data_IF_482065578170
#
_entry.id   IF_482065578170
#
_cell.length_a   1.000
_cell.length_b   1.000
_cell.length_c   1.000
_cell.angle_alpha   90.00
_cell.angle_beta   90.00
_cell.angle_gamma   90.00
#
_symmetry.space_group_name_H-M   'P 1'
#
loop_
_entity.id
_entity.type
_entity.pdbx_description
1 polymer ?
#
# COMPACT_ATOMS: atom_id res chain seq x y z
N UNK A 1 1.84 13.64 17.31
CA UNK A 1 0.35 13.39 18.13
C UNK A 1 -0.39 12.16 17.71
N UNK A 2 -0.53 11.55 16.59
CA UNK A 2 -0.94 9.93 15.79
C UNK A 2 -0.53 9.08 16.54
N UNK A 3 1.30 9.41 16.10
CA UNK A 3 2.52 8.16 15.92
C UNK A 3 2.10 7.73 17.95
N UNK A 4 2.45 9.06 18.55
CA UNK A 4 1.96 8.79 20.52
C UNK A 4 0.85 8.07 20.96
N UNK A 5 0.14 7.35 20.41
CA UNK A 5 -0.81 6.85 20.68
C UNK A 5 -0.44 5.38 20.57
N UNK A 6 1.33 5.28 19.88
CA UNK A 6 1.56 3.90 19.89
C UNK A 6 3.01 3.85 19.90
N UNK A 7 3.48 4.78 20.58
CA UNK A 7 4.57 5.00 21.48
C UNK A 7 4.54 5.31 22.24
N UNK A 8 3.61 4.62 23.53
CA UNK A 8 3.24 4.67 24.71
C UNK A 8 3.16 6.95 25.31
N UNK A 9 2.89 7.57 24.46
CA UNK A 9 3.42 9.09 24.97
C UNK A 9 2.06 9.94 25.42
N UNK A 10 0.93 9.03 24.83
CA UNK A 10 -0.32 9.43 25.33
C UNK A 10 -0.82 8.31 26.31
N UNK A 11 -1.07 8.62 27.65
CA UNK A 11 -1.66 7.56 28.79
C UNK A 11 -3.19 7.20 28.59
N UNK A 12 -4.11 7.80 27.66
CA UNK A 12 -5.15 7.66 27.38
C UNK A 12 -5.06 6.34 25.92
N UNK A 13 -4.01 6.08 25.76
CA UNK A 13 -3.86 5.19 24.71
C UNK A 13 -3.04 4.64 24.50
N UNK A 14 -2.68 2.82 25.40
CA UNK A 14 -1.93 2.18 25.89
C UNK A 14 -2.18 0.99 24.84
N UNK A 15 -2.01 1.82 23.57
CA UNK A 15 -1.88 0.38 22.42
C UNK A 15 -0.48 -0.49 22.25
N UNK A 16 0.25 -0.04 22.90
CA UNK A 16 1.54 -0.41 22.57
C UNK A 16 2.36 -1.28 23.70
N UNK A 17 2.74 -2.20 23.80
CA UNK A 17 3.40 -3.12 24.86
C UNK A 17 4.83 -3.00 23.79
N UNK A 18 5.76 -2.29 24.55
CA UNK A 18 7.37 -2.59 24.49
C UNK A 18 7.97 -3.72 24.49
N UNK A 19 7.60 -4.82 25.44
CA UNK A 19 8.21 -5.45 26.25
C UNK A 19 8.33 -7.10 24.98
N UNK A 20 7.34 -6.89 24.62
CA UNK A 20 6.66 -8.34 23.61
C UNK A 20 6.77 -7.47 21.65
N UNK A 21 6.87 -6.36 22.24
CA UNK A 21 6.95 -5.40 20.67
C UNK A 21 5.45 -5.50 20.16
N UNK A 22 4.35 -5.53 20.66
CA UNK A 22 3.08 -5.79 20.30
C UNK A 22 2.24 -4.49 20.33
N UNK A 23 1.57 -4.43 19.16
CA UNK A 23 -0.01 -3.67 19.54
C UNK A 23 -0.76 -4.71 20.04
N UNK A 24 -1.84 -4.18 21.05
CA UNK A 24 -2.18 -5.34 21.97
C UNK A 24 -3.91 -5.51 21.18
N UNK A 25 -4.01 -4.94 20.13
CA UNK A 25 -5.41 -5.12 19.94
C UNK A 25 -5.33 -4.89 18.01
N UNK A 26 -5.68 -5.43 17.37
CA UNK A 26 -6.30 -5.61 15.83
C UNK A 26 -7.47 -4.04 15.83
N UNK A 27 -8.23 -4.35 16.68
CA UNK A 27 -9.16 -3.12 17.14
C UNK A 27 -8.52 -2.18 18.40
N UNK A 28 -7.94 -1.03 17.82
CA UNK A 28 -6.86 -0.08 18.39
C UNK A 28 -7.08 1.40 18.00
N UNK A 29 -7.10 2.36 18.78
CA UNK A 29 -6.87 3.50 18.56
C UNK A 29 -6.55 4.51 19.62
N UNK A 30 -7.00 5.79 19.44
CA UNK A 30 -7.16 6.93 20.28
C UNK A 30 -7.31 6.91 21.51
N UNK A 31 -8.38 5.65 21.87
CA UNK A 31 -8.98 5.12 23.53
C UNK A 31 -8.19 4.09 24.45
N UNK A 32 -7.35 3.66 22.90
CA UNK A 32 -6.79 2.08 23.48
C UNK A 32 -7.01 1.02 22.79
N UNK A 33 -6.40 -0.19 23.00
CA UNK A 33 -6.99 -1.66 22.62
C UNK A 33 -8.48 -2.31 23.26
N UNK A 34 -8.86 -2.80 22.39
CA UNK A 34 -9.86 -3.51 23.00
C UNK A 34 -9.95 -4.88 23.30
N UNK A 35 -9.63 -5.42 24.44
CA UNK A 35 -8.72 -6.31 25.28
C UNK A 35 -9.74 -7.61 25.50
N UNK A 36 -10.98 -7.42 24.69
CA UNK A 36 -12.25 -8.42 24.62
C UNK A 36 -12.61 -8.86 23.11
N UNK A 37 -13.25 -9.90 22.97
CA UNK A 37 -13.84 -10.44 21.83
C UNK A 37 -14.45 -9.45 21.40
N UNK A 38 -14.63 -9.09 20.33
CA UNK A 38 -15.85 -7.76 19.64
C UNK A 38 -17.09 -8.43 19.28
N UNK A 39 -18.12 -7.75 19.22
CA UNK A 39 -19.00 -7.96 19.03
C UNK A 39 -19.60 -7.10 18.12
N UNK A 40 -20.75 -7.71 17.18
CA UNK A 40 -21.47 -7.20 16.14
C UNK A 40 -21.85 -5.91 16.38
N UNK A 41 -22.07 -5.32 17.13
CA UNK A 41 -22.45 -4.29 17.78
C UNK A 41 -20.86 -3.12 17.70
N UNK A 42 -19.82 -3.35 18.32
CA UNK A 42 -18.59 -2.89 18.31
C UNK A 42 -18.52 -2.68 16.62
N UNK A 43 -18.80 -3.60 15.21
CA UNK A 43 -18.62 -2.80 14.11
C UNK A 43 -19.47 -2.54 13.52
N UNK A 44 -20.73 -2.76 13.88
CA UNK A 44 -22.29 -2.33 13.26
C UNK A 44 -22.41 -0.77 13.64
N UNK A 45 -21.72 -0.06 14.70
CA UNK A 45 -21.94 1.23 15.43
C UNK A 45 -23.28 0.73 16.22
N UNK A 46 -24.18 1.93 16.57
CA UNK A 46 -25.36 2.28 16.46
C UNK A 46 -26.47 2.08 15.80
N UNK A 47 -27.59 1.08 16.42
CA UNK A 47 -28.59 1.14 15.64
C UNK A 47 -29.17 2.06 14.34
N UNK A 48 -29.37 1.92 13.31
CA UNK A 48 -29.58 2.83 12.29
C UNK A 48 -31.31 1.78 11.61
N UNK A 49 -31.97 3.04 10.97
CA UNK A 49 -32.61 2.48 10.12
C UNK A 49 -32.22 2.27 8.97
N UNK A 50 -32.27 0.68 8.27
CA UNK A 50 -32.00 0.39 7.26
C UNK A 50 -32.61 0.39 6.17
N UNK A 51 -33.88 -0.62 6.47
CA UNK A 51 -34.80 -1.02 5.34
C UNK A 51 -35.44 0.19 4.70
N UNK A 52 -34.95 0.22 2.89
CA UNK A 52 -35.53 1.38 2.47
C UNK A 52 -35.02 2.66 2.37
N UNK A 53 -34.08 2.55 2.99
CA UNK A 53 -32.88 3.83 3.44
C UNK A 53 -31.83 4.37 3.04
N UNK A 54 -31.09 3.33 3.04
CA UNK A 54 -29.59 2.88 2.66
C UNK A 54 -29.44 1.93 1.76
N UNK A 55 -28.46 2.07 1.16
CA UNK A 55 -27.68 0.96 -0.09
C UNK A 55 -26.37 0.34 0.62
N UNK A 56 -26.40 -0.83 1.74
CA UNK A 56 -25.32 -1.09 2.29
C UNK A 56 -24.31 -1.79 1.28
N UNK A 57 -22.99 -1.78 1.54
CA UNK A 57 -22.16 -2.07 0.83
C UNK A 57 -22.00 -3.82 0.69
N UNK A 58 -22.86 -4.36 1.75
CA UNK A 58 -22.52 -5.70 1.66
C UNK A 58 -24.13 -6.15 1.47
N UNK A 59 -24.96 -5.14 1.16
CA UNK A 59 -26.40 -5.58 0.72
C UNK A 59 -27.39 -6.05 1.96
N UNK A 60 -27.39 -5.91 3.06
CA UNK A 60 -27.83 -6.06 4.69
C UNK A 60 -29.36 -4.99 4.13
N UNK A 61 -30.19 -5.75 4.97
CA UNK A 61 -31.88 -5.29 4.68
C UNK A 61 -32.06 -4.47 6.14
N UNK A 62 -31.63 -5.21 6.55
CA UNK A 62 -31.85 -4.55 8.50
C UNK A 62 -30.70 -4.57 9.35
N UNK A 63 -30.94 -4.06 10.19
CA UNK A 63 -30.00 -3.86 11.38
C UNK A 63 -29.64 -5.31 12.17
N UNK A 64 -30.24 -5.92 11.74
CA UNK A 64 -30.26 -7.11 12.27
C UNK A 64 -29.35 -8.14 11.85
N UNK A 65 -29.40 -7.87 10.52
CA UNK A 65 -28.57 -8.76 8.92
C UNK A 65 -27.25 -7.79 9.23
N UNK A 66 -26.94 -6.67 9.66
CA UNK A 66 -25.82 -6.13 9.66
C UNK A 66 -24.70 -6.21 11.23
N UNK A 67 -25.54 -6.69 12.11
CA UNK A 67 -24.94 -6.92 13.27
C UNK A 67 -24.67 -8.60 12.81
N UNK A 68 -25.60 -9.69 11.94
CA UNK A 68 -25.21 -10.75 11.76
C UNK A 68 -24.25 -10.78 11.07
N UNK A 69 -23.62 -10.23 9.93
CA UNK A 69 -22.59 -9.95 9.52
C UNK A 69 -21.40 -10.00 10.06
N UNK A 70 -21.62 -9.13 11.31
CA UNK A 70 -19.77 -9.28 11.89
C UNK A 70 -19.92 -10.69 13.45
N UNK A 71 -21.03 -11.01 13.37
CA UNK A 71 -21.06 -12.34 14.38
C UNK A 71 -19.62 -12.89 14.93
N UNK A 72 -19.15 -13.49 13.87
CA UNK A 72 -17.84 -13.94 13.82
C UNK A 72 -16.06 -13.11 13.92
N UNK A 73 -16.62 -11.85 13.89
CA UNK A 73 -15.55 -10.85 13.61
C UNK A 73 -15.30 -9.97 15.78
N UNK A 74 -14.90 -11.59 16.21
CA UNK A 74 -15.14 -11.70 17.04
C UNK A 74 -13.42 -11.50 17.74
N UNK A 75 -11.98 -12.01 17.06
CA UNK A 75 -10.80 -12.58 17.71
C UNK A 75 -9.86 -11.19 17.48
N UNK A 76 -9.98 -10.51 18.03
CA UNK A 76 -8.96 -8.72 18.09
C UNK A 76 -8.00 -8.85 18.93
N UNK A 77 -8.26 -9.34 19.57
CA UNK A 77 -6.83 -9.37 21.23
C UNK A 77 -5.45 -9.78 20.87
N UNK A 78 -5.16 -9.26 21.19
CA UNK A 78 -3.22 -9.46 20.27
C UNK A 78 -3.08 -8.89 19.01
N UNK A 79 -1.60 -8.78 18.90
CA UNK A 79 -1.15 -8.33 17.77
C UNK A 79 -1.76 -8.84 16.69
N UNK A 80 -1.65 -8.20 15.37
CA UNK A 80 -2.25 -8.66 13.86
C UNK A 80 -1.33 -7.89 13.01
N UNK A 81 -1.13 -8.51 12.18
CA UNK A 81 -0.22 -7.97 10.81
C UNK A 81 -0.99 -6.71 10.45
N UNK A 82 -2.37 -6.43 10.32
CA UNK A 82 -3.11 -5.13 9.89
C UNK A 82 -2.46 -4.06 10.62
N UNK A 83 -1.99 -3.85 11.48
CA UNK A 83 -1.20 -2.65 12.31
C UNK A 83 0.14 -2.31 12.00
N UNK A 84 0.19 -3.59 11.67
CA UNK A 84 1.82 -2.88 10.60
C UNK A 84 1.50 -1.57 9.71
N UNK A 85 0.38 -0.83 9.66
CA UNK A 85 0.03 0.52 9.26
C UNK A 85 0.19 1.39 10.06
N UNK A 86 0.29 1.34 10.96
CA UNK A 86 0.57 1.89 11.74
C UNK A 86 1.98 2.80 11.67
N UNK A 87 2.92 2.27 11.43
CA UNK A 87 3.80 2.64 10.93
C UNK A 87 4.51 3.24 9.73
N UNK A 88 3.29 3.59 9.64
CA UNK A 88 3.34 4.81 8.35
C UNK A 88 2.89 6.24 9.01
N UNK A 89 2.43 6.30 10.20
CA UNK A 89 2.11 7.17 11.33
C UNK A 89 3.87 7.49 11.83
N UNK A 90 4.41 6.58 12.09
CA UNK A 90 5.87 6.55 12.99
C UNK A 90 6.73 7.64 11.56
N UNK A 91 6.46 6.45 10.73
CA UNK A 91 7.14 7.31 9.25
C UNK A 91 7.06 8.73 9.10
N UNK A 92 5.61 8.74 8.79
CA UNK A 92 5.74 10.40 8.61
C UNK A 92 5.91 11.49 9.74
N UNK A 93 5.94 11.03 11.01
CA UNK A 93 6.45 11.81 12.49
C UNK A 93 7.87 12.14 11.55
N UNK A 94 8.83 10.92 11.93
CA UNK A 94 10.23 11.10 11.37
C UNK A 94 10.22 11.84 10.25
N UNK A 95 9.52 11.43 9.03
CA UNK A 95 9.81 12.72 8.19
C UNK A 95 9.54 14.15 7.78
N UNK A 96 8.90 14.66 9.06
CA UNK A 96 8.60 15.46 9.36
C UNK A 96 9.21 16.56 10.66
N UNK A 97 9.75 15.40 11.53
CA UNK A 97 10.16 16.14 12.73
C UNK A 97 11.74 15.71 12.95
N UNK A 98 12.47 14.63 12.23
CA UNK A 98 13.77 14.25 11.87
C UNK A 98 13.85 13.50 13.33
N UNK A 99 13.38 13.12 14.35
CA UNK A 99 13.73 12.95 15.35
C UNK A 99 13.54 11.36 15.21
N UNK A 100 15.13 10.74 15.54
CA UNK A 100 15.37 9.52 15.50
C UNK A 100 13.90 8.02 16.06
N UNK A 101 13.50 8.77 17.46
CA UNK A 101 12.52 7.80 18.62
C UNK A 101 11.13 7.42 17.27
N UNK A 102 11.05 8.39 16.45
CA UNK A 102 10.04 8.02 15.70
C UNK A 102 10.05 6.61 14.66
N UNK A 103 11.97 6.95 13.97
CA UNK A 103 11.89 5.60 13.20
C UNK A 103 12.44 4.69 13.71
N UNK A 104 13.33 4.60 15.31
CA UNK A 104 13.39 3.62 15.56
C UNK A 104 12.38 2.87 16.30
N UNK A 105 11.16 3.50 16.88
CA UNK A 105 9.94 2.87 17.26
C UNK A 105 9.49 1.48 15.43
N UNK A 106 9.30 2.38 14.81
CA UNK A 106 8.91 2.09 13.64
C UNK A 106 10.00 0.85 13.23
N UNK A 107 11.04 0.99 13.59
CA UNK A 107 11.79 -0.02 13.02
C UNK A 107 11.99 -1.36 13.69
N UNK A 108 11.96 -0.92 15.21
CA UNK A 108 12.28 -2.19 16.12
C UNK A 108 10.58 -2.82 15.95
N UNK A 109 9.35 -2.09 15.85
CA UNK A 109 8.06 -2.93 15.38
C UNK A 109 8.31 -3.85 13.99
N UNK A 110 8.63 -2.98 13.24
CA UNK A 110 8.78 -4.01 11.92
C UNK A 110 9.49 -5.32 12.22
N UNK A 111 10.82 -4.85 12.61
CA UNK A 111 11.87 -6.02 12.54
C UNK A 111 10.95 -7.22 13.57
N UNK A 112 10.18 -6.89 14.69
CA UNK A 112 9.40 -8.09 15.53
C UNK A 112 8.52 -8.34 14.63
N UNK A 113 8.10 -8.17 13.40
CA UNK A 113 7.00 -9.03 12.52
C UNK A 113 8.06 -10.09 11.44
N UNK A 114 9.45 -9.22 10.73
CA UNK A 114 10.22 -10.17 10.38
C UNK A 114 10.31 -11.12 11.01
N UNK A 115 11.22 -11.25 12.00
CA UNK A 115 11.00 -12.18 12.87
C UNK A 115 10.39 -13.16 13.01
N UNK A 116 9.13 -12.83 13.14
CA UNK A 116 7.94 -13.88 13.67
C UNK A 116 7.26 -14.65 12.40
N UNK A 117 7.38 -13.65 11.44
CA UNK A 117 7.36 -14.33 10.10
C UNK A 117 8.34 -15.46 9.39
N UNK A 118 9.46 -15.27 9.78
CA UNK A 118 10.45 -16.72 10.14
C UNK A 118 10.55 -17.37 10.81
N UNK A 119 10.09 -17.41 12.30
CA UNK A 119 10.08 -18.11 13.05
C UNK A 119 8.56 -19.20 13.02
N UNK A 120 7.71 -18.30 11.58
CA UNK A 120 6.33 -19.32 11.68
C UNK A 120 6.61 -19.64 10.42
N UNK A 121 7.72 -20.53 9.56
CA UNK A 121 7.81 -20.98 8.37
C UNK A 121 7.63 -20.27 7.10
N UNK A 122 8.21 -18.73 7.30
CA UNK A 122 7.74 -18.10 6.15
C UNK A 122 6.80 -17.62 5.45
N UNK A 123 5.61 -17.43 6.37
CA UNK A 123 4.67 -16.98 6.76
C UNK A 123 4.13 -16.17 7.86
N UNK A 124 3.77 -14.91 7.29
CA UNK A 124 3.41 -13.85 8.64
C UNK A 124 2.10 -14.43 9.41
N UNK A 125 2.39 -14.21 10.53
CA UNK A 125 0.98 -15.10 11.72
C UNK A 125 0.31 -13.68 11.58
N UNK A 126 -0.87 -14.06 11.55
CA UNK A 126 -2.33 -13.38 12.10
C UNK A 126 -3.00 -13.30 13.09
N UNK A 127 -2.22 -13.99 14.15
CA UNK A 127 -2.29 -13.84 15.82
C UNK A 127 -0.89 -13.51 16.29
N UNK A 128 -1.13 -12.67 17.39
CA UNK A 128 -0.02 -12.40 18.31
C UNK A 128 -0.58 -12.64 20.16
N UNK A 129 -0.24 -13.42 21.05
CA UNK A 129 -0.75 -12.76 22.22
C UNK A 129 -0.52 -11.37 22.64
N UNK A 130 -1.19 -10.72 23.53
CA UNK A 130 -0.79 -10.23 25.12
C UNK A 130 1.08 -10.85 25.64
N UNK A 131 0.63 -12.09 25.54
CA UNK A 131 2.04 -12.70 25.95
C UNK A 131 3.13 -12.79 24.96
N UNK A 132 2.94 -12.02 24.03
CA UNK A 132 3.84 -12.23 22.61
C UNK A 132 3.92 -13.46 22.28
N UNK A 133 2.85 -14.29 22.01
CA UNK A 133 3.39 -15.97 21.72
C UNK A 133 2.67 -15.65 20.75
N UNK A 134 2.95 -16.10 19.42
CA UNK A 134 2.36 -16.54 17.83
C UNK A 134 0.75 -17.46 18.24
N UNK A 135 0.02 -16.86 18.14
CA UNK A 135 -1.51 -17.48 17.78
C UNK A 135 -1.98 -17.68 19.40
N UNK A 136 -1.76 -17.48 20.92
CA UNK A 136 -1.98 -17.38 22.15
C UNK A 136 -3.69 -16.79 22.44
N UNK A 137 -3.13 -15.77 21.62
CA UNK A 137 -4.75 -14.93 21.95
C UNK A 137 -6.37 -15.68 20.73
N UNK A 138 -5.50 -16.23 19.80
CA UNK A 138 -6.76 -17.36 19.34
C UNK A 138 -6.57 -18.57 18.88
N UNK A 139 -6.46 -19.16 20.36
CA UNK A 139 -6.07 -20.65 21.20
C UNK A 139 -5.30 -21.72 19.87
N UNK A 140 -3.82 -20.88 19.85
CA UNK A 140 -3.09 -21.51 19.43
C UNK A 140 -2.58 -21.39 17.37
N UNK A 141 -3.92 -20.76 17.15
CA UNK A 141 -3.71 -20.64 15.55
C UNK A 141 -3.05 -19.01 15.30
N UNK A 142 -1.92 -19.88 14.96
CA UNK A 142 -1.10 -18.25 14.24
C UNK A 142 -1.94 -17.73 13.14
N UNK A 143 -2.82 -18.65 12.65
CA UNK A 143 -3.22 -17.82 11.42
C UNK A 143 -4.81 -17.63 12.14
N UNK A 144 -5.09 -17.55 13.33
CA UNK A 144 -6.56 -16.95 13.22
C UNK A 144 -6.43 -15.34 13.08
N UNK A 145 -7.52 -14.87 13.94
CA UNK A 145 -7.64 -13.42 13.96
C UNK A 145 -8.50 -12.80 12.62
N UNK A 146 -9.16 -11.81 12.92
CA UNK A 146 -10.14 -11.17 12.17
C UNK A 146 -9.60 -10.77 11.15
N UNK A 147 -9.78 -11.27 9.61
CA UNK A 147 -9.03 -10.91 8.68
C UNK A 147 -7.78 -11.79 7.95
N UNK A 148 -7.55 -12.43 9.10
CA UNK A 148 -6.36 -13.55 8.92
C UNK A 148 -6.40 -14.45 8.50
N UNK A 149 -5.59 -15.51 8.02
CA UNK A 149 -5.31 -16.15 7.00
C UNK A 149 -6.41 -17.22 6.96
N UNK A 150 -7.04 -17.69 8.49
CA UNK A 150 -8.40 -18.72 8.44
C UNK A 150 -9.28 -18.09 8.36
N UNK A 151 -9.91 -16.70 7.92
CA UNK A 151 -11.40 -16.03 8.42
C UNK A 151 -11.74 -16.08 7.39
N UNK A 152 -13.16 -17.28 7.34
CA UNK A 152 -14.22 -17.55 6.88
C UNK A 152 -15.33 -17.44 7.22
N UNK A 153 -16.38 -16.74 7.23
CA UNK A 153 -17.24 -16.34 7.50
C UNK A 153 -18.47 -16.96 6.19
N UNK A 154 -19.69 -17.26 6.98
CA UNK A 154 -21.00 -17.05 6.46
C UNK A 154 -21.88 -15.72 5.72
N UNK A 155 -22.11 -15.27 4.91
CA UNK A 155 -23.04 -14.15 4.62
C UNK A 155 -24.01 -14.63 4.77
N UNK A 156 -24.33 -13.30 6.01
CA UNK A 156 -26.00 -13.71 5.99
C UNK A 156 -27.19 -14.01 5.47
N UNK A 157 -27.05 -13.05 4.34
CA UNK A 157 -27.94 -12.49 2.96
C UNK A 157 -27.95 -13.97 2.31
N UNK A 158 -26.98 -14.62 2.15
CA UNK A 158 -26.98 -15.72 0.86
C UNK A 158 -26.31 -17.13 1.47
N UNK A 159 -26.26 -17.02 2.67
CA UNK A 159 -25.64 -18.22 2.95
C UNK A 159 -24.36 -19.02 2.41
N UNK A 160 -23.75 -17.84 1.69
CA UNK A 160 -22.62 -18.23 1.23
C UNK A 160 -21.31 -18.15 2.13
N UNK A 161 -20.74 -19.17 1.62
CA UNK A 161 -19.16 -19.11 2.40
C UNK A 161 -18.31 -18.27 1.85
N UNK A 162 -17.54 -17.34 2.90
CA UNK A 162 -16.52 -16.08 2.10
C UNK A 162 -15.64 -16.34 3.08
N UNK A 163 -14.67 -16.59 2.31
CA UNK A 163 -13.33 -16.17 2.60
C UNK A 163 -12.61 -14.53 2.74
N UNK A 164 -12.25 -14.30 3.86
CA UNK A 164 -11.92 -12.90 3.75
C UNK A 164 -10.87 -12.74 4.55
N UNK A 165 -9.43 -13.05 3.99
CA UNK A 165 -8.21 -12.41 4.28
C UNK A 165 -7.89 -11.50 3.39
N UNK A 166 -8.17 -10.36 4.05
CA UNK A 166 -7.71 -8.97 3.84
C UNK A 166 -6.40 -8.14 4.60
N UNK A 167 -5.99 -9.17 5.55
CA UNK A 167 -4.68 -8.17 6.01
C UNK A 167 -3.68 -7.88 5.33
N UNK A 168 -3.06 -8.77 4.54
CA UNK A 168 -2.27 -8.51 3.56
C UNK A 168 -2.23 -7.64 2.67
N UNK A 169 -3.70 -7.21 2.07
CA UNK A 169 -3.97 -5.87 1.20
C UNK A 169 -3.22 -4.53 1.94
N UNK A 170 -3.02 -4.29 2.82
CA UNK A 170 -2.74 -3.20 4.01
C UNK A 170 -1.80 -3.66 4.67
N UNK A 171 -1.42 -4.15 4.94
CA UNK A 171 -0.19 -5.09 6.34
C UNK A 171 1.00 -4.82 5.52
N UNK A 172 0.81 -5.22 4.55
CA UNK A 172 2.34 -5.45 3.77
C UNK A 172 2.85 -4.42 3.57
N UNK A 173 2.43 -3.40 3.21
CA UNK A 173 2.92 -1.70 3.27
C UNK A 173 3.76 -1.25 4.51
N UNK A 174 3.62 -1.89 5.53
CA UNK A 174 5.02 -1.90 6.89
C UNK A 174 6.00 -2.33 6.22
N UNK A 175 6.14 -3.19 5.64
CA UNK A 175 7.49 -3.67 4.90
C UNK A 175 8.25 -2.64 4.27
N UNK A 176 7.60 -2.53 3.34
CA UNK A 176 7.65 -1.00 2.39
C UNK A 176 8.31 0.12 2.88
N UNK A 177 7.45 0.69 4.56
CA UNK A 177 7.96 1.82 5.34
C UNK A 177 9.12 1.56 5.94
N UNK A 178 9.53 -0.27 6.43
CA UNK A 178 11.04 -0.73 6.69
C UNK A 178 11.88 -0.24 5.61
N UNK A 179 11.34 -0.53 4.58
CA UNK A 179 12.27 -0.38 3.25
C UNK A 179 12.31 0.75 3.41
N UNK A 180 11.94 1.97 3.51
CA UNK A 180 12.29 3.28 3.09
C UNK A 180 12.68 4.36 4.01
N UNK A 181 12.75 3.40 5.24
CA UNK A 181 13.45 3.95 6.29
C UNK A 181 15.12 3.40 6.51
N UNK A 182 15.45 2.36 5.39
CA UNK A 182 16.74 1.99 5.50
C UNK A 182 17.57 1.31 4.29
N UNK A 183 16.78 0.81 3.03
CA UNK A 183 17.62 0.64 2.03
C UNK A 183 17.43 -0.72 2.06
N UNK A 184 17.14 -1.62 3.42
CA UNK A 184 16.83 -3.19 3.44
C UNK A 184 16.26 -3.82 2.39
N UNK A 185 17.04 -4.62 1.89
CA UNK A 185 16.23 -5.46 1.41
C UNK A 185 15.48 -6.92 2.03
N UNK A 186 15.67 -6.94 3.08
CA UNK A 186 15.36 -7.89 3.99
C UNK A 186 13.56 -7.76 4.33
N UNK A 187 13.51 -6.71 4.25
CA UNK A 187 11.78 -6.28 4.19
C UNK A 187 10.92 -6.61 3.13
N UNK A 188 11.31 -6.74 2.26
CA UNK A 188 11.15 -6.72 0.91
C UNK A 188 11.12 -8.55 0.78
N UNK A 189 12.09 -8.98 1.10
CA UNK A 189 12.35 -10.72 1.41
C UNK A 189 11.79 -11.46 2.22
N UNK A 190 11.04 -10.63 3.31
CA UNK A 190 10.13 -11.42 3.82
C UNK A 190 8.55 -11.40 3.51
N UNK A 191 7.65 -10.74 2.84
CA UNK A 191 6.73 -10.78 1.82
C UNK A 191 7.41 -11.66 1.05
N UNK A 192 8.25 -11.64 -0.26
CA UNK A 192 8.24 -11.99 -1.10
C UNK A 192 8.31 -13.67 -0.11
N UNK A 193 8.84 -14.20 0.93
CA UNK A 193 8.75 -15.54 1.18
C UNK A 193 7.32 -16.18 1.54
N UNK A 194 6.68 -15.08 1.83
CA UNK A 194 5.15 -15.49 1.95
C UNK A 194 4.60 -15.81 0.18
N UNK A 195 4.75 -14.99 -0.60
CA UNK A 195 4.48 -15.25 -1.77
C UNK A 195 5.12 -16.43 -2.34
N UNK A 196 6.06 -16.98 -1.96
CA UNK A 196 7.05 -18.33 -2.35
C UNK A 196 6.24 -19.40 -1.81
N UNK A 197 6.30 -19.37 -0.28
CA UNK A 197 5.25 -20.60 0.18
C UNK A 197 4.00 -20.74 -0.10
N UNK A 198 3.53 -19.33 -0.66
CA UNK A 198 2.00 -19.69 -1.42
C UNK A 198 1.82 -20.67 -2.19
N UNK A 199 3.16 -20.13 -3.18
CA UNK A 199 3.51 -20.73 -4.49
C UNK A 199 3.72 -22.08 -4.49
N UNK A 200 4.32 -22.46 -3.92
CA UNK A 200 5.11 -24.25 -3.33
C UNK A 200 4.03 -24.85 -2.53
N UNK A 201 3.24 -24.36 -1.86
CA UNK A 201 1.61 -25.03 -1.69
C UNK A 201 0.64 -25.47 -2.59
N UNK A 202 0.87 -25.39 -3.64
CA UNK A 202 -0.06 -25.35 -4.88
C UNK A 202 -0.06 -27.03 -4.95
N UNK A 203 -1.09 -27.92 -5.29
CA UNK A 203 -1.59 -29.02 -5.60
C UNK A 203 -2.78 -29.17 -6.67
N UNK A 204 -2.23 -30.41 -7.47
CA UNK A 204 -3.78 -30.83 -7.99
C UNK A 204 -4.85 -31.14 -7.50
N UNK A 205 -5.92 -30.08 -8.12
CA UNK A 205 -7.21 -30.53 -7.69
C UNK A 205 -8.05 -30.74 -9.10
N UNK A 206 -8.68 -31.76 -9.40
CA UNK A 206 -9.69 -32.14 -10.04
C UNK A 206 -8.71 -32.17 -11.77
N UNK A 207 -7.25 -32.69 -11.45
CA UNK A 207 -6.32 -32.80 -12.75
C UNK A 207 -5.82 -31.36 -13.04
N UNK A 208 -6.17 -30.12 -12.46
CA UNK A 208 -5.36 -28.88 -12.64
C UNK A 208 -4.62 -28.70 -11.49
N UNK A 209 -3.52 -27.84 -11.72
CA UNK A 209 -2.59 -27.30 -10.59
C UNK A 209 -3.29 -26.12 -9.87
N UNK A 210 -3.74 -25.87 -8.72
CA UNK A 210 -4.32 -24.91 -7.73
C UNK A 210 -3.51 -24.57 -6.85
N UNK A 211 -3.89 -23.32 -6.56
CA UNK A 211 -3.02 -22.56 -5.79
C UNK A 211 -3.58 -22.52 -4.70
N UNK A 212 -3.37 -21.98 -3.23
CA UNK A 212 -4.27 -21.54 -2.01
C UNK A 212 -4.09 -20.20 -1.80
N UNK A 213 -5.05 -19.52 -1.16
CA UNK A 213 -5.25 -18.19 -1.19
C UNK A 213 -5.74 -18.10 0.72
N UNK A 214 -5.59 -19.04 1.04
CA UNK A 214 -6.08 -18.89 2.91
C UNK A 214 -5.31 -20.59 3.27
N UNK A 215 -5.26 -20.22 4.46
CA UNK A 215 -5.15 -21.39 5.34
C UNK A 215 -5.46 -21.36 7.28
N UNK A 216 -6.75 -22.59 7.20
CA UNK A 216 -7.11 -22.50 8.11
C UNK A 216 -7.78 -23.72 8.46
N UNK A 217 -8.58 -24.24 9.56
CA UNK A 217 -9.52 -25.19 10.10
C UNK A 217 -10.76 -24.90 9.62
N UNK A 218 -11.57 -24.34 8.93
CA UNK A 218 -12.56 -24.40 8.74
C UNK A 218 -13.59 -25.26 7.98
N UNK A 219 -12.42 -26.24 7.22
CA UNK A 219 -13.23 -27.66 6.21
C UNK A 219 -12.73 -28.62 7.28
N UNK A 220 -11.97 -28.47 8.94
CA UNK A 220 -11.40 -29.62 9.62
C UNK A 220 -10.26 -29.34 9.86
N UNK A 221 -9.18 -30.18 10.15
CA UNK A 221 -7.62 -30.00 10.32
C UNK A 221 -7.35 -28.76 9.70
N UNK A 222 -6.28 -27.80 9.90
CA UNK A 222 -5.52 -26.78 9.52
C UNK A 222 -4.70 -27.21 8.21
N UNK A 223 -5.34 -26.76 7.27
CA UNK A 223 -4.64 -26.71 5.83
C UNK A 223 -4.82 -25.80 4.96
N UNK A 224 -4.26 -25.60 3.83
CA UNK A 224 -4.31 -24.53 3.08
C UNK A 224 -5.41 -24.52 2.49
N UNK A 225 -6.17 -23.44 2.15
CA UNK A 225 -7.59 -23.45 1.63
C UNK A 225 -8.07 -22.79 0.55
N UNK A 226 -9.13 -22.31 0.24
CA UNK A 226 -9.55 -21.09 -1.08
C UNK A 226 -8.66 -21.46 -1.93
N UNK A 227 -8.65 -22.50 -2.89
CA UNK A 227 -7.75 -22.85 -4.02
C UNK A 227 -8.38 -22.26 -5.22
N UNK A 228 -6.99 -21.30 -6.13
CA UNK A 228 -7.49 -20.47 -7.26
C UNK A 228 -6.91 -21.42 -8.45
N UNK A 229 -7.15 -21.35 -10.00
CA UNK A 229 -6.52 -21.41 -11.22
C UNK A 229 -4.88 -20.39 -10.91
N UNK A 230 -5.04 -19.51 -10.12
CA UNK A 230 -3.83 -18.35 -10.55
C UNK A 230 -3.04 -18.75 -9.00
N UNK A 231 -1.94 -18.41 -9.44
CA UNK A 231 -1.05 -18.29 -7.98
C UNK A 231 -1.54 -17.08 -7.34
N UNK A 232 -1.31 -17.08 -5.68
CA UNK A 232 -1.55 -15.57 -4.87
C UNK A 232 -0.28 -14.48 -5.32
N UNK A 233 -0.70 -13.33 -5.20
CA UNK A 233 0.00 -12.62 -5.89
C UNK A 233 -0.64 -11.22 -4.97
N UNK A 234 -0.70 -10.88 -4.08
CA UNK A 234 -0.78 -9.84 -3.56
C UNK A 234 0.42 -9.36 -3.01
N UNK A 235 0.45 -7.96 -3.57
CA UNK A 235 1.71 -7.67 -3.14
C UNK A 235 2.87 -7.60 -4.17
N UNK A 236 3.01 -8.79 -5.00
CA UNK A 236 3.43 -8.96 -6.58
C UNK A 236 4.08 -7.65 -7.08
N UNK A 237 3.63 -6.81 -7.36
CA UNK A 237 3.63 -5.52 -7.77
C UNK A 237 5.02 -4.34 -7.18
N UNK A 238 4.27 -4.46 -5.88
CA UNK A 238 4.95 -3.97 -4.49
C UNK A 238 6.64 -4.43 -4.21
N UNK A 239 6.50 -5.67 -4.47
CA UNK A 239 7.59 -6.69 -4.27
C UNK A 239 9.04 -6.23 -6.03
N UNK A 240 8.20 -6.85 -7.07
CA UNK A 240 8.59 -6.40 -7.82
C UNK A 240 9.53 -5.11 -7.93
N UNK A 241 8.48 -3.57 -7.58
CA UNK A 241 9.47 -2.25 -7.79
C UNK A 241 10.04 -2.27 -6.54
N UNK A 242 9.76 -2.62 -5.15
CA UNK A 242 10.64 -2.43 -4.62
C UNK A 242 11.93 -2.54 -4.59
N UNK A 243 11.99 -4.07 -5.20
CA UNK A 243 13.55 -4.68 -5.53
C UNK A 243 14.04 -4.06 -6.62
N UNK A 244 13.59 -3.87 -7.50
CA UNK A 244 13.64 -4.18 -8.81
C UNK A 244 14.26 -5.76 -9.40
N UNK A 245 14.72 -6.50 -8.89
CA UNK A 245 15.08 -7.60 -9.16
C UNK A 245 14.44 -8.01 -10.33
N UNK A 246 15.16 -9.24 -11.46
CA UNK A 246 14.72 -9.15 -12.61
C UNK A 246 14.02 -10.56 -12.22
N UNK A 247 14.20 -11.43 -11.06
CA UNK A 247 13.49 -12.49 -10.91
C UNK A 247 12.09 -12.25 -10.20
N UNK A 248 11.76 -11.56 -9.77
CA UNK A 248 10.54 -10.87 -9.41
C UNK A 248 9.28 -10.66 -10.90
N UNK A 249 9.92 -9.90 -11.93
CA UNK A 249 9.08 -9.97 -12.98
C UNK A 249 8.16 -10.92 -13.98
N UNK A 250 8.44 -12.39 -13.20
CA UNK A 250 7.76 -13.23 -13.70
C UNK A 250 6.37 -13.40 -12.84
N UNK A 251 6.50 -12.54 -11.47
CA UNK A 251 5.04 -12.46 -10.60
C UNK A 251 4.45 -11.44 -11.75
N UNK A 252 5.02 -10.52 -12.48
CA UNK A 252 3.86 -9.16 -12.89
C UNK A 252 4.34 -9.23 -14.52
N UNK A 253 4.19 -10.18 -15.13
CA UNK A 253 4.71 -10.27 -16.90
C UNK A 253 3.04 -9.72 -17.26
N UNK A 254 2.16 -10.34 -16.81
CA UNK A 254 0.77 -9.90 -17.35
C UNK A 254 0.53 -8.01 -16.77
N UNK A 255 1.19 -7.42 -16.65
CA UNK A 255 1.16 -5.91 -16.12
C UNK A 255 1.52 -5.30 -17.27
N UNK A 256 0.23 -4.17 -17.30
CA UNK A 256 0.06 -3.81 -18.72
C UNK A 256 1.64 -2.37 -18.85
N UNK A 257 2.11 -1.99 -17.14
CA UNK A 257 2.80 -0.79 -17.13
C UNK A 257 4.30 -1.65 -17.11
N UNK A 258 4.12 -2.66 -16.38
CA UNK A 258 5.83 -3.32 -16.68
C UNK A 258 5.84 -3.56 -17.66
N UNK A 259 5.58 -4.40 -18.92
CA UNK A 259 5.56 -4.30 -20.20
C UNK A 259 5.74 -3.62 -20.79
N UNK A 260 5.09 -2.28 -20.39
CA UNK A 260 5.59 -0.88 -20.74
C UNK A 260 6.89 -0.51 -20.47
N UNK A 261 7.30 -0.64 -19.43
CA UNK A 261 9.02 -0.43 -19.05
C UNK A 261 10.31 -1.34 -19.53
N UNK A 262 9.34 -2.66 -19.77
CA UNK A 262 10.30 -3.62 -20.66
C UNK A 262 10.27 -3.28 -22.14
N UNK A 263 9.59 -2.06 -22.26
CA UNK A 263 9.27 -1.99 -24.32
C UNK A 263 8.53 -2.93 -24.93
N UNK A 264 7.83 -3.53 -24.24
CA UNK A 264 6.98 -4.31 -24.72
C UNK A 264 5.43 -4.27 -24.81
N UNK A 265 5.10 -2.67 -24.21
CA UNK A 265 3.84 -2.26 -24.50
C UNK A 265 4.25 -0.89 -24.54
N UNK A 266 4.53 -0.40 -26.02
CA UNK A 266 4.94 1.04 -26.53
C UNK A 266 4.11 2.07 -26.41
N UNK A 267 2.29 1.39 -26.80
CA UNK A 267 1.28 2.18 -26.80
C UNK A 267 0.39 2.41 -25.49
N UNK A 268 0.99 1.88 -24.30
CA UNK A 268 0.51 1.75 -22.67
C UNK A 268 0.71 3.39 -22.27
N UNK A 269 1.39 4.41 -22.74
CA UNK A 269 0.98 5.89 -22.13
C UNK A 269 0.00 6.17 -22.48
N UNK A 270 -0.29 6.14 -23.63
CA UNK A 270 -1.60 7.13 -24.63
C UNK A 270 -2.61 6.19 -23.91
N UNK A 271 -2.72 4.84 -23.93
CA UNK A 271 -4.37 4.10 -23.77
C UNK A 271 -4.38 4.03 -22.54
N UNK A 272 -3.52 4.62 -21.36
CA UNK A 272 -3.51 4.31 -20.08
C UNK A 272 -4.18 6.28 -19.81
N UNK A 273 -3.90 7.15 -20.24
CA UNK A 273 -4.13 8.32 -20.30
C UNK A 273 -5.61 8.43 -20.71
N UNK A 274 -5.91 7.70 -21.76
CA UNK A 274 -6.99 7.88 -22.64
C UNK A 274 -8.28 6.91 -21.33
N UNK A 275 -8.30 5.92 -20.83
CA UNK A 275 -8.55 5.23 -20.30
C UNK A 275 -9.10 5.95 -18.09
N UNK A 276 -8.05 6.36 -18.06
CA UNK A 276 -8.21 7.19 -17.25
C UNK A 276 -8.78 8.48 -17.50
N UNK A 277 -9.17 9.45 -18.15
CA UNK A 277 -9.94 10.29 -18.80
C UNK A 277 -11.49 9.78 -19.02
N UNK A 278 -11.43 8.41 -19.78
CA UNK A 278 -12.88 7.44 -19.70
C UNK A 278 -13.59 7.56 -18.28
N UNK A 279 -12.82 6.41 -17.53
CA UNK A 279 -12.67 6.70 -16.30
C UNK A 279 -13.78 8.00 -15.25
N UNK A 280 -12.60 9.30 -15.41
CA UNK A 280 -13.35 10.38 -15.11
C UNK A 280 -14.60 10.57 -15.19
N UNK A 281 -14.70 10.72 -16.45
CA UNK A 281 -16.02 11.22 -17.45
C UNK A 281 -17.23 10.31 -17.06
N UNK A 282 -17.15 8.66 -16.82
CA UNK A 282 -17.84 8.25 -16.37
C UNK A 282 -18.55 8.27 -14.44
N UNK A 283 -17.47 8.33 -13.66
CA UNK A 283 -17.69 8.59 -12.31
C UNK A 283 -18.47 9.81 -12.40
N UNK A 284 -18.15 11.20 -13.15
CA UNK A 284 -18.88 11.84 -13.22
C UNK A 284 -20.47 12.29 -13.47
N UNK A 285 -20.60 11.13 -14.42
CA UNK A 285 -22.59 10.80 -14.84
C UNK A 285 -22.95 10.21 -13.61
N UNK A 286 -22.10 9.25 -13.34
CA UNK A 286 -22.70 8.57 -12.17
C UNK A 286 -23.02 9.34 -10.87
N UNK A 287 -21.95 11.01 -10.81
CA UNK A 287 -22.20 11.84 -9.45
C UNK A 287 -23.29 12.88 -10.49
N UNK A 288 -23.79 13.00 -11.38
CA UNK A 288 -24.85 13.60 -11.72
C UNK A 288 -26.25 12.47 -11.46
N UNK A 289 -25.86 11.54 -11.50
CA UNK A 289 -27.30 10.54 -11.67
C UNK A 289 -27.25 9.60 -10.09
N UNK A 290 -26.57 9.86 -9.26
CA UNK A 290 -26.29 10.02 -7.81
C UNK A 290 -28.43 10.59 -7.19
N UNK A 291 -29.01 10.05 -6.78
CA UNK A 291 -29.94 10.42 -6.20
C UNK A 291 -30.05 10.81 -5.02
N UNK A 292 -28.99 9.61 -4.31
CA UNK A 292 -29.00 9.84 -2.67
C UNK A 292 -28.47 11.00 -2.15
N UNK A 293 -29.76 11.73 -0.85
CA UNK A 293 -29.25 12.82 -0.31
C UNK A 293 -28.66 12.45 1.00
N UNK A 294 -28.42 13.70 1.99
CA UNK A 294 -27.47 13.77 3.32
C UNK A 294 -28.34 12.56 4.10
N UNK A 295 -29.17 12.38 3.80
CA UNK A 295 -30.17 11.53 4.87
C UNK A 295 -30.81 10.20 5.01
N UNK A 296 -30.21 9.55 2.88
CA UNK A 296 -29.92 8.24 2.48
C UNK A 296 -28.82 8.02 2.28
N UNK A 297 -27.73 8.58 2.42
CA UNK A 297 -26.20 8.17 2.25
C UNK A 297 -25.45 8.08 3.53
N UNK A 298 -24.81 6.13 3.28
CA UNK A 298 -23.82 5.93 4.39
C UNK A 298 -22.44 6.72 3.60
N UNK A 299 -21.47 6.75 4.78
CA UNK A 299 -19.84 7.22 4.45
C UNK A 299 -19.11 7.04 2.74
N UNK A 300 -19.57 5.80 3.00
CA UNK A 300 -18.68 4.89 2.25
C UNK A 300 -19.46 5.16 0.28
N UNK A 301 -20.41 5.49 0.98
CA UNK A 301 -21.58 5.18 -0.67
C UNK A 301 -20.90 5.79 -1.42
N UNK A 302 -20.14 6.75 -1.75
CA UNK A 302 -19.76 8.10 -2.31
C UNK A 302 -18.27 7.23 -3.31
N UNK A 303 -17.82 6.49 -2.33
CA UNK A 303 -16.76 5.98 -2.44
C UNK A 303 -16.41 5.71 -4.55
N UNK A 304 -17.00 5.13 -4.62
CA UNK A 304 -17.32 4.42 -5.84
C UNK A 304 -17.16 5.47 -7.19
N UNK A 305 -17.92 6.58 -7.09
CA UNK A 305 -18.07 7.82 -7.95
C UNK A 305 -17.25 8.89 -7.86
N UNK A 306 -15.92 8.38 -6.76
CA UNK A 306 -14.86 10.12 -6.70
C UNK A 306 -14.20 10.00 -7.91
N UNK A 307 -14.20 11.09 -8.58
CA UNK A 307 -13.73 11.07 -10.00
C UNK A 307 -12.26 11.88 -10.05
N UNK A 308 -11.61 11.44 -9.06
CA UNK A 308 -9.87 11.66 -8.06
C UNK A 308 -9.16 10.54 -9.45
N UNK A 309 -8.87 10.49 -10.18
CA UNK A 309 -8.21 9.01 -10.73
C UNK A 309 -6.29 9.85 -11.09
N UNK A 310 -5.66 9.16 -10.49
CA UNK A 310 -4.32 9.69 -10.28
C UNK A 310 -3.02 8.03 -10.57
N UNK A 311 -3.85 7.40 -11.13
CA UNK A 311 -2.88 5.77 -11.39
C UNK A 311 -2.06 6.25 -12.45
N UNK A 312 -2.64 6.51 -13.65
CA UNK A 312 -1.99 6.87 -14.79
C UNK A 312 -0.98 7.55 -14.50
N UNK A 313 -1.00 8.78 -13.75
CA UNK A 313 -0.26 9.71 -13.28
C UNK A 313 0.94 9.23 -12.94
N UNK A 314 0.52 8.66 -12.09
CA UNK A 314 1.51 8.07 -10.44
C UNK A 314 2.62 7.17 -11.90
N UNK A 315 1.89 5.84 -12.33
CA UNK A 315 2.92 5.28 -13.27
C UNK A 315 3.85 6.01 -14.05
N UNK A 316 3.12 6.64 -14.66
CA UNK A 316 3.89 7.34 -16.13
C UNK A 316 4.94 8.39 -16.11
N UNK A 317 4.18 9.50 -14.98
CA UNK A 317 4.78 10.78 -14.59
C UNK A 317 6.04 10.33 -13.25
N UNK A 318 5.55 9.79 -12.37
CA UNK A 318 6.27 9.37 -11.10
C UNK A 318 7.45 8.14 -11.34
N UNK A 319 7.23 7.16 -12.42
CA UNK A 319 7.78 6.19 -12.37
C UNK A 319 7.57 5.74 -10.86
N UNK A 320 6.27 5.40 -10.54
CA UNK A 320 5.52 4.94 -8.96
C UNK A 320 4.72 3.78 -8.90
N UNK A 321 4.73 3.43 -8.14
CA UNK A 321 3.26 2.19 -7.52
C UNK A 321 1.83 3.61 -7.53
N UNK A 322 1.03 3.14 -7.84
CA UNK A 322 -0.48 3.85 -7.43
C UNK A 322 -0.92 3.37 -6.09
N UNK A 323 -1.30 4.32 -4.83
CA UNK A 323 -1.06 3.55 -3.80
C UNK A 323 -2.68 3.70 -3.62
N UNK A 324 -3.71 4.00 -4.32
CA UNK A 324 -5.06 4.06 -4.74
C UNK A 324 -5.90 4.66 -3.13
N UNK A 325 -6.55 3.59 -2.27
CA UNK A 325 -7.15 4.18 -1.05
C UNK A 325 -6.30 3.14 0.27
N UNK A 326 -5.33 3.38 0.04
CA UNK A 326 -4.81 2.20 1.16
C UNK A 326 -4.16 3.06 2.02
N UNK A 327 -3.50 4.35 1.78
CA UNK A 327 -3.40 5.08 2.85
C UNK A 327 -1.63 4.75 3.06
N UNK A 328 -1.11 4.14 2.31
CA UNK A 328 0.77 3.91 2.41
C UNK A 328 1.74 5.13 1.67
N UNK A 329 2.51 5.16 2.34
CA UNK A 329 3.56 5.81 1.39
C UNK A 329 3.76 6.06 0.19
N UNK A 330 3.79 7.07 -1.02
CA UNK A 330 4.00 6.96 -2.08
C UNK A 330 5.30 6.43 -2.24
N UNK A 331 5.97 5.06 -3.18
CA UNK A 331 7.19 4.66 -3.77
C UNK A 331 6.97 5.35 -5.15
N UNK A 332 7.73 5.60 -5.46
CA UNK A 332 8.05 6.32 -6.95
C UNK A 332 9.74 6.49 -6.91
N UNK A 333 10.17 6.89 -8.15
CA UNK A 333 11.48 6.95 -8.53
C UNK A 333 11.81 8.30 -8.97
N UNK A 334 10.74 8.76 -9.38
CA UNK A 334 11.40 10.73 -9.41
C UNK A 334 10.15 11.39 -8.65
N UNK A 335 9.86 12.59 -8.60
CA UNK A 335 9.32 13.66 -7.92
C UNK A 335 9.81 14.77 -8.68
N UNK A 336 8.93 15.54 -8.53
CA UNK A 336 8.66 17.10 -9.40
C UNK A 336 8.58 18.59 -8.47
N UNK A 337 9.20 19.60 -8.97
CA UNK A 337 8.90 20.64 -8.46
C UNK A 337 8.83 21.86 -9.06
N UNK A 338 8.16 22.99 -8.90
CA UNK A 338 7.88 24.35 -9.55
C UNK A 338 9.00 25.04 -8.64
N UNK A 339 10.29 25.50 -8.65
CA UNK A 339 10.97 26.39 -8.31
C UNK A 339 10.12 27.85 -8.09
N UNK A 340 9.71 27.64 -9.23
CA UNK A 340 9.57 29.37 -9.28
C UNK A 340 8.41 29.61 -8.37
N UNK A 341 7.28 28.78 -8.61
CA UNK A 341 6.24 28.70 -7.81
C UNK A 341 6.50 28.24 -6.30
N UNK A 342 7.43 27.91 -5.97
CA UNK A 342 7.61 26.98 -4.67
C UNK A 342 6.50 25.70 -4.60
N UNK A 343 6.03 25.23 -5.63
CA UNK A 343 4.99 23.94 -4.87
C UNK A 343 5.70 22.51 -5.79
N UNK A 344 4.98 21.78 -4.87
CA UNK A 344 5.26 20.44 -5.70
C UNK A 344 4.46 20.22 -6.95
N UNK A 345 4.89 19.25 -7.79
CA UNK A 345 4.41 19.17 -9.17
C UNK A 345 4.76 19.58 -9.75
N UNK A 346 4.82 19.21 -11.53
CA UNK A 346 5.66 19.49 -12.61
C UNK A 346 5.18 21.44 -12.61
N UNK A 347 6.07 22.35 -13.07
CA UNK A 347 5.58 23.40 -13.47
C UNK A 347 4.21 23.49 -14.79
N UNK A 348 3.78 24.64 -14.42
CA UNK A 348 2.79 24.51 -15.73
C UNK A 348 3.06 24.61 -17.23
N UNK A 349 2.91 24.12 -18.17
CA UNK A 349 3.02 23.54 -19.35
C UNK A 349 4.41 22.67 -19.64
N UNK A 350 4.89 21.77 -18.74
CA UNK A 350 5.82 21.12 -18.59
C UNK A 350 4.73 19.55 -18.31
N UNK A 351 5.32 18.72 -19.29
CA UNK A 351 4.99 17.04 -19.33
C UNK A 351 6.51 16.17 -18.81
N UNK A 352 6.00 15.48 -18.64
CA UNK A 352 6.99 14.38 -17.97
C UNK A 352 6.68 13.23 -18.20
N UNK A 353 7.74 11.95 -18.86
CA UNK A 353 7.75 10.65 -19.49
C UNK A 353 8.33 9.79 -18.83
N UNK A 354 8.35 8.68 -17.82
CA UNK A 354 9.15 7.98 -17.49
C UNK A 354 8.74 7.09 -18.71
N UNK A 355 9.91 6.94 -19.17
CA UNK A 355 9.76 5.20 -19.78
C UNK A 355 10.42 4.11 -19.54
N UNK A 356 11.79 4.35 -19.28
CA UNK A 356 12.23 2.72 -18.41
C UNK A 356 12.43 3.35 -17.02
N UNK A 357 12.66 1.91 -16.52
CA UNK A 357 13.48 2.05 -14.97
C UNK A 357 14.03 0.49 -14.72
N UNK A 358 14.97 0.50 -13.70
CA UNK A 358 15.43 -0.34 -13.34
C UNK A 358 15.84 -0.10 -11.90
N UNK A 359 17.08 -1.00 -11.37
CA UNK A 359 17.79 -1.03 -9.97
C UNK A 359 18.08 0.54 -9.76
N UNK A 360 19.34 1.23 -10.54
CA UNK A 360 19.97 2.15 -10.23
C UNK A 360 20.20 3.36 -11.71
N UNK A 361 19.22 3.29 -12.50
CA UNK A 361 18.68 3.82 -13.80
C UNK A 361 16.73 4.41 -13.80
N UNK A 362 16.58 5.30 -14.51
CA UNK A 362 15.66 5.82 -14.72
C UNK A 362 15.73 6.56 -15.71
N UNK A 363 14.90 6.18 -17.34
CA UNK A 363 14.87 7.13 -18.44
C UNK A 363 13.46 7.68 -18.16
N UNK A 364 13.54 9.38 -18.37
CA UNK A 364 12.93 10.54 -18.37
C UNK A 364 12.86 11.37 -19.68
N UNK A 365 11.50 11.29 -20.31
CA UNK A 365 11.38 12.82 -21.46
C UNK A 365 10.36 14.07 -20.47
N UNK A 366 11.65 14.94 -20.39
CA UNK A 366 10.78 16.31 -20.05
C UNK A 366 10.05 17.12 -21.26
N UNK A 367 9.29 17.59 -21.38
CA UNK A 367 8.84 18.55 -22.43
C UNK A 367 8.01 19.84 -22.03
N UNK A 368 8.44 21.14 -22.13
CA UNK A 368 7.65 22.50 -22.19
C UNK A 368 7.19 22.63 -23.84
N UNK A 369 6.15 22.21 -23.63
CA UNK A 369 4.94 22.81 -23.74
C UNK A 369 4.33 24.19 -24.40
N UNK A 370 5.12 24.83 -23.32
CA UNK A 370 4.84 26.49 -23.94
C UNK A 370 5.90 27.50 -24.74
N UNK A 371 5.14 27.75 -25.88
CA UNK A 371 5.57 27.96 -26.71
C UNK A 371 6.55 29.31 -27.08
N UNK A 372 6.19 30.32 -25.38
CA UNK A 372 6.89 31.25 -25.57
C UNK A 372 7.67 31.59 -24.24
N UNK A 373 7.56 31.04 -23.20
CA UNK A 373 8.11 30.71 -21.92
C UNK A 373 9.21 29.46 -21.93
N UNK A 374 10.12 30.20 -20.97
CA UNK A 374 10.96 29.18 -20.23
C UNK A 374 10.64 28.36 -19.30
N UNK A 375 10.72 27.20 -18.57
CA UNK A 375 10.22 26.52 -17.58
C UNK A 375 11.47 26.32 -16.86
N UNK A 376 11.67 26.10 -15.53
CA UNK A 376 12.41 25.65 -14.53
C UNK A 376 11.67 23.97 -14.06
N UNK A 377 12.27 23.10 -13.65
CA UNK A 377 11.80 21.83 -13.32
C UNK A 377 13.06 21.41 -12.04
N UNK A 378 12.56 21.05 -10.92
CA UNK A 378 13.01 20.75 -9.66
C UNK A 378 12.85 18.89 -10.30
N UNK A 379 14.07 18.10 -10.71
CA UNK A 379 13.86 16.48 -10.24
C UNK A 379 14.86 16.09 -9.11
N UNK A 380 13.68 15.13 -7.97
CA UNK A 380 14.08 15.06 -7.31
C UNK A 380 13.66 13.09 -7.63
N UNK A 381 15.23 12.50 -6.95
CA UNK A 381 14.89 11.14 -6.84
C UNK A 381 13.92 10.37 -5.07
N UNK A 382 13.34 9.74 -5.65
CA UNK A 382 12.62 9.08 -5.29
C UNK A 382 11.39 10.00 -4.52
N UNK A 383 10.26 9.75 -3.30
CA UNK A 383 8.83 10.62 -2.87
C UNK A 383 9.19 11.62 -2.04
N UNK A 384 10.24 11.01 -1.37
CA UNK A 384 10.73 11.84 0.12
C UNK A 384 12.55 12.30 -0.27
N UNK A 385 13.23 12.06 -1.35
CA UNK A 385 14.43 12.84 -1.41
C UNK A 385 15.05 11.49 -1.11
N UNK A 386 14.81 10.08 -0.46
CA UNK A 386 15.41 8.97 -0.35
C UNK A 386 16.28 8.70 -1.67
N UNK A 387 16.11 8.82 -2.69
CA UNK A 387 17.41 8.55 -3.60
C UNK A 387 18.41 9.71 -3.78
N UNK A 388 19.49 9.15 -4.07
CA UNK A 388 20.48 10.02 -4.10
C UNK A 388 21.30 9.84 -6.05
N UNK A 389 20.92 10.70 -6.30
CA UNK A 389 21.17 11.08 -7.73
C UNK A 389 22.86 11.28 -7.85
N UNK A 390 23.45 10.51 -8.83
CA UNK A 390 25.02 10.13 -9.07
C UNK A 390 25.25 11.10 -10.54
N UNK A 391 24.49 10.41 -11.58
CA UNK A 391 24.59 11.82 -12.69
C UNK A 391 23.09 11.63 -13.27
N UNK A 392 23.21 12.28 -14.85
CA UNK A 392 21.98 12.53 -15.28
C UNK A 392 23.06 12.97 -16.69
N UNK A 393 22.59 12.00 -17.61
CA UNK A 393 22.92 12.12 -19.10
C UNK A 393 22.00 12.82 -19.72
N UNK A 394 22.17 13.72 -21.19
CA UNK A 394 21.20 14.17 -21.80
C UNK A 394 22.23 14.44 -23.27
N UNK A 395 21.62 14.25 -24.01
CA UNK A 395 21.95 14.12 -25.42
C UNK A 395 23.35 13.84 -25.33
N UNK A 396 23.72 12.19 -25.11
CA UNK A 396 24.97 11.99 -24.90
C UNK A 396 26.22 12.45 -23.52
N UNK A 397 25.75 13.74 -23.13
CA UNK A 397 26.69 14.48 -22.04
C UNK A 397 26.37 14.05 -20.82
N UNK A 398 27.32 13.90 -19.90
CA UNK A 398 26.86 12.95 -18.70
C UNK A 398 27.21 14.28 -17.69
N UNK A 399 26.35 14.90 -16.48
CA UNK A 399 26.19 15.46 -15.80
C UNK A 399 26.60 15.11 -14.50
N UNK A 400 27.64 15.09 -13.66
CA UNK A 400 27.59 14.63 -11.94
C UNK A 400 26.46 15.56 -11.32
N UNK A 401 25.86 14.70 -10.49
CA UNK A 401 25.10 15.99 -9.92
C UNK A 401 25.24 14.87 -8.17
N UNK A 402 25.49 14.07 -7.25
CA UNK A 402 25.57 14.10 -6.10
C UNK A 402 24.76 14.76 -5.20
N UNK A 403 23.28 15.18 -5.45
CA UNK A 403 22.49 15.41 -4.85
C UNK A 403 21.10 14.48 -5.08
N UNK A 404 20.57 14.38 -3.67
CA UNK A 404 18.90 14.46 -3.97
C UNK A 404 17.83 14.64 -4.97
N UNK A 405 18.47 15.82 -5.76
CA UNK A 405 17.63 16.47 -6.96
C UNK A 405 18.17 16.82 -7.72
N UNK A 406 18.21 17.83 -8.44
CA UNK A 406 18.44 18.58 -9.80
C UNK A 406 17.67 19.39 -10.54
N UNK A 407 18.23 20.44 -11.00
CA UNK A 407 17.22 21.50 -11.85
C UNK A 407 17.64 21.18 -13.40
N UNK A 408 16.38 21.41 -13.98
CA UNK A 408 16.33 22.08 -15.08
C UNK A 408 15.72 22.64 -15.92
N UNK A 409 16.42 23.57 -16.26
CA UNK A 409 15.81 24.61 -17.25
C UNK A 409 15.61 24.08 -18.65
N UNK A 410 13.99 24.28 -19.13
CA UNK A 410 13.75 23.88 -20.41
C UNK A 410 13.68 25.09 -21.10
N UNK A 411 14.02 25.37 -22.55
CA UNK A 411 13.52 26.71 -23.26
C UNK A 411 12.51 26.27 -24.25
N UNK A 412 11.50 27.50 -24.51
CA UNK A 412 10.20 27.62 -25.18
C UNK A 412 10.32 25.93 -26.21
N UNK A 413 9.07 25.52 -26.24
CA UNK A 413 8.57 24.31 -26.91
C UNK A 413 9.86 22.95 -26.75
N UNK A 414 10.73 23.38 -26.35
CA UNK A 414 11.55 22.29 -26.38
C UNK A 414 11.25 20.96 -25.42
N UNK A 415 11.96 20.00 -25.40
CA UNK A 415 12.42 18.79 -24.72
C UNK A 415 13.72 17.62 -24.73
N UNK A 416 13.62 17.35 -24.10
CA UNK A 416 14.75 16.20 -23.87
C UNK A 416 15.20 14.80 -23.04
N UNK A 417 15.14 13.72 -23.30
CA UNK A 417 15.07 12.45 -23.18
C UNK A 417 16.42 12.58 -22.00
N UNK A 418 16.21 12.24 -20.38
CA UNK A 418 16.95 12.53 -19.61
C UNK A 418 17.30 10.61 -19.30
N UNK A 419 18.55 10.09 -18.97
CA UNK A 419 18.79 8.93 -18.09
C UNK A 419 19.72 9.41 -16.94
N UNK A 420 19.05 8.71 -16.10
CA UNK A 420 19.20 9.65 -14.23
C UNK A 420 19.67 8.59 -13.81
N UNK A 421 20.92 8.38 -13.66
CA UNK A 421 21.42 7.36 -12.60
C UNK A 421 21.63 7.59 -11.44
N UNK A 422 21.15 6.85 -10.31
CA UNK A 422 20.78 6.95 -9.07
C UNK A 422 21.12 5.46 -8.13
N UNK A 423 21.27 5.83 -6.50
CA UNK A 423 21.69 5.15 -5.57
C UNK A 423 20.35 5.25 -4.84
N UNK A 424 19.62 3.89 -4.72
CA UNK A 424 17.97 4.06 -4.21
C UNK A 424 18.72 4.18 -2.93
N UNK A 425 17.36 4.34 -2.07
CA UNK A 425 16.94 4.46 -0.45
C UNK A 425 18.54 4.91 0.33
N UNK A 426 19.70 5.62 -0.48
CA UNK A 426 20.55 5.79 0.22
C UNK A 426 20.73 7.26 1.16
N UNK A 427 19.15 7.85 1.37
CA UNK A 427 19.34 9.19 2.37
C UNK A 427 17.74 8.61 3.30
N UNK A 428 17.86 9.58 4.39
CA UNK A 428 16.76 9.73 5.08
C UNK A 428 15.60 10.15 4.93
N UNK A 429 14.49 9.71 4.15
CA UNK A 429 13.86 10.23 3.71
C UNK A 429 13.14 11.44 4.77
N UNK A 430 12.65 12.49 3.62
CA UNK A 430 12.05 13.77 4.21
C UNK A 430 10.52 14.39 3.54
N UNK A 431 9.99 14.95 4.56
CA UNK A 431 9.02 15.89 3.73
C UNK A 431 9.85 17.37 3.28
N UNK A 432 11.16 17.51 3.58
CA UNK A 432 11.72 19.22 3.09
C UNK A 432 11.57 19.40 1.52
N UNK A 433 10.97 20.18 1.64
CA UNK A 433 11.55 20.73 -0.18
C UNK A 433 12.61 21.17 -0.59
N UNK A 434 12.85 20.52 -1.95
CA UNK A 434 14.31 21.18 -1.70
C UNK A 434 15.13 22.49 -2.27
N UNK A 435 13.92 23.80 -1.56
CA UNK A 435 14.32 24.87 -1.69
C UNK A 435 14.78 25.52 0.17
N UNK A 436 14.14 24.21 0.55
CA UNK A 436 13.82 24.59 2.29
C UNK A 436 15.84 24.33 2.65
#
# INVERSE_FOLDING_TARGET
>A
RYAGFYMNEDPQAPNYDPEHKIIRSMFNGSRGPLLRKATGQDWAGDPIEVEGRFSPLHGERTYDEMIAHFQDYNDVVGDHPLNLCVTTLALNAFMLAHEDKYRDWALDYIDGWVARTETNGGVTPTNVGLDGVVGSDAGGRWFGGVYGWGFTVIVPQTGAVAHRTYWHVRGLYGFGNGLLLTGDQKYVDCWRGVLDQFAASAREIDGQLMYPHSYGDYFGDADWMNFHPKPFDSGALEIYFWSMDPKDVARVADNPWVRYLQGENPDHPVQALQAALEEVRHKVSLMHEDTTTPDTRLSDDMNHINPATTEAMTQLMLGGIPTGRSGCPLHCRLRYFDPVRRRAGLPEDVAALVETMNNDEVTVTLVNLSPLHHRSVIVQGGAYAEHQITSVTVDGVTTEVKAAHFTVDLAPGCGSRLTIHNRRYANAPTFAFPWM
#
